data_IF_055252204578
#
_entry.id   IF_055252204578
#
_cell.length_a   1.000
_cell.length_b   1.000
_cell.length_c   1.000
_cell.angle_alpha   90.00
_cell.angle_beta   90.00
_cell.angle_gamma   90.00
#
_symmetry.space_group_name_H-M   'P 1'
#
loop_
_entity.id
_entity.type
_entity.pdbx_description
1 polymer ?
#
# COMPACT_ATOMS: atom_id res chain seq x y z
N UNK A 1 -4.15 26.49 56.49
CA UNK A 1 -2.61 26.07 55.61
C UNK A 1 -2.39 24.53 55.22
N UNK A 2 -2.27 24.12 56.86
CA UNK A 2 -2.94 22.32 56.92
C UNK A 2 -3.03 22.03 56.33
N UNK A 3 -4.82 22.11 56.04
CA UNK A 3 -5.41 21.21 54.94
C UNK A 3 -5.12 21.47 53.23
N UNK A 4 -5.00 22.13 53.07
CA UNK A 4 -4.62 22.54 51.80
C UNK A 4 -2.74 21.43 51.45
N UNK A 5 -2.09 21.59 52.07
CA UNK A 5 -1.15 20.71 52.03
C UNK A 5 -1.63 19.14 52.55
N UNK A 6 -2.37 18.83 53.07
CA UNK A 6 -2.77 17.76 52.93
C UNK A 6 -3.85 16.81 51.55
N UNK A 7 -4.22 18.10 51.41
CA UNK A 7 -5.34 17.83 49.81
C UNK A 7 -4.49 17.69 48.82
N UNK A 8 -3.34 18.69 48.65
CA UNK A 8 -2.21 18.29 47.35
C UNK A 8 -1.22 16.95 47.77
N UNK A 9 -0.75 16.90 48.78
CA UNK A 9 -0.15 15.49 49.16
C UNK A 9 -1.26 14.10 48.81
N UNK A 10 -2.99 14.32 49.03
CA UNK A 10 -3.41 12.76 48.57
C UNK A 10 -3.10 12.87 47.15
N UNK A 11 -3.54 14.19 46.87
CA UNK A 11 -4.00 14.14 45.00
C UNK A 11 -2.71 13.48 44.36
N UNK A 12 -1.42 14.34 44.76
CA UNK A 12 0.02 13.74 44.31
C UNK A 12 0.14 12.08 44.51
N UNK A 13 -0.33 11.38 45.83
CA UNK A 13 -0.21 9.83 46.14
C UNK A 13 -0.92 8.94 45.02
N UNK A 14 -2.33 9.89 45.04
CA UNK A 14 -2.81 8.91 43.83
C UNK A 14 -2.76 9.16 42.67
N UNK A 15 -2.17 10.31 41.84
CA UNK A 15 -1.80 10.56 40.79
C UNK A 15 -0.15 9.27 40.78
N UNK A 16 0.51 9.56 41.72
CA UNK A 16 1.64 8.69 41.58
C UNK A 16 1.14 7.25 41.57
N UNK A 17 -0.06 6.34 42.69
CA UNK A 17 0.24 5.27 42.31
C UNK A 17 -0.56 4.33 41.70
N UNK A 18 -1.63 5.61 40.67
CA UNK A 18 -2.52 5.54 39.71
C UNK A 18 -1.25 5.36 38.43
N UNK A 19 -0.08 6.26 38.04
CA UNK A 19 0.81 5.73 37.21
C UNK A 19 1.72 4.36 37.65
N UNK A 20 2.39 4.57 38.54
CA UNK A 20 2.89 3.54 39.14
C UNK A 20 2.26 2.17 38.95
N UNK A 21 0.99 1.94 39.21
CA UNK A 21 -0.32 0.63 38.88
C UNK A 21 -0.61 0.66 37.72
N UNK A 22 -0.43 1.51 36.44
CA UNK A 22 -0.56 1.76 35.32
C UNK A 22 0.55 0.92 34.60
N UNK A 23 1.65 0.96 35.09
CA UNK A 23 3.03 0.13 34.59
C UNK A 23 3.11 -1.17 35.08
N UNK A 24 2.81 -1.89 35.78
CA UNK A 24 2.64 -3.09 36.49
C UNK A 24 2.88 -4.18 34.96
N UNK A 25 3.97 -4.05 34.98
CA UNK A 25 4.28 -5.21 33.91
C UNK A 25 4.23 -6.46 33.99
N UNK A 26 3.58 -7.82 34.18
CA UNK A 26 3.60 -8.80 34.31
C UNK A 26 3.99 -10.14 33.51
N UNK A 27 5.12 -10.37 33.54
CA UNK A 27 6.14 -11.84 32.45
C UNK A 27 5.82 -12.63 32.62
N UNK A 28 5.12 -13.07 34.01
CA UNK A 28 4.55 -14.61 33.72
C UNK A 28 3.63 -14.64 32.17
N UNK A 29 2.72 -13.36 32.24
CA UNK A 29 1.89 -13.67 31.06
C UNK A 29 2.32 -13.79 29.92
N UNK A 30 3.84 -13.22 29.27
CA UNK A 30 4.34 -13.67 28.16
C UNK A 30 4.61 -14.83 27.86
N UNK A 31 4.18 -16.22 28.63
CA UNK A 31 4.69 -17.47 28.95
C UNK A 31 3.26 -18.23 28.33
N UNK A 32 1.95 -17.42 28.15
CA UNK A 32 1.17 -18.19 28.06
C UNK A 32 0.71 -18.46 26.79
N UNK A 33 -0.11 -19.69 26.48
CA UNK A 33 0.14 -20.08 24.85
C UNK A 33 -0.41 -19.08 24.28
N UNK A 34 -1.83 -18.39 24.51
CA UNK A 34 -2.38 -16.95 24.58
C UNK A 34 -1.43 -16.08 23.73
N UNK A 35 -0.65 -15.77 24.84
CA UNK A 35 0.02 -14.34 24.53
C UNK A 35 1.36 -14.97 23.08
N UNK A 36 2.01 -15.87 23.45
CA UNK A 36 2.40 -16.55 21.93
C UNK A 36 1.77 -16.82 20.66
N UNK A 37 0.98 -17.05 20.48
CA UNK A 37 -0.30 -17.19 19.10
C UNK A 37 -0.26 -15.52 19.28
N UNK A 38 -0.94 -14.61 20.15
CA UNK A 38 -0.09 -13.23 19.45
C UNK A 38 0.54 -12.58 18.97
N UNK A 39 1.65 -13.09 19.71
CA UNK A 39 3.16 -13.01 19.04
C UNK A 39 4.02 -13.31 17.84
N UNK A 40 3.15 -14.56 17.50
CA UNK A 40 3.21 -15.15 16.23
C UNK A 40 3.00 -14.77 15.07
N UNK A 41 1.09 -14.58 15.96
CA UNK A 41 0.45 -13.44 14.54
C UNK A 41 0.72 -12.09 14.48
N UNK A 42 1.31 -11.45 15.46
CA UNK A 42 2.12 -10.08 15.13
C UNK A 42 3.23 -10.15 13.96
N UNK A 43 4.14 -10.90 14.73
CA UNK A 43 5.34 -11.16 13.58
C UNK A 43 4.75 -11.70 11.86
N UNK A 44 4.01 -12.77 11.80
CA UNK A 44 3.24 -12.85 10.20
C UNK A 44 2.66 -11.46 9.97
N UNK A 45 2.15 -10.68 10.84
CA UNK A 45 1.12 -9.31 10.02
C UNK A 45 2.77 -8.23 9.99
N UNK A 46 3.58 -8.42 10.45
CA UNK A 46 4.82 -7.49 10.31
C UNK A 46 5.51 -7.89 9.24
N UNK A 47 5.68 -9.38 9.15
CA UNK A 47 5.80 -10.02 7.42
C UNK A 47 5.01 -9.66 6.08
N UNK A 48 3.82 -9.71 6.65
CA UNK A 48 2.85 -9.40 5.36
C UNK A 48 2.95 -7.63 4.89
N UNK A 49 3.13 -7.49 5.95
CA UNK A 49 3.50 -5.58 5.88
C UNK A 49 4.83 -5.11 4.90
N UNK A 50 5.81 -5.58 5.30
CA UNK A 50 7.26 -5.55 4.60
C UNK A 50 7.15 -6.50 3.60
N UNK A 51 6.00 -7.45 3.18
CA UNK A 51 5.95 -8.21 1.56
C UNK A 51 5.34 -7.03 0.76
N UNK A 52 3.77 -6.87 1.46
CA UNK A 52 3.13 -5.45 0.79
C UNK A 52 4.07 -4.48 0.02
N UNK A 53 4.98 -3.71 0.71
CA UNK A 53 5.69 -2.01 0.96
C UNK A 53 6.64 -2.60 0.07
N UNK A 54 7.50 -3.61 -0.18
CA UNK A 54 8.55 -4.43 -0.83
C UNK A 54 8.33 -4.58 -2.06
N UNK A 55 6.89 -5.34 -2.44
CA UNK A 55 6.00 -5.58 -3.92
C UNK A 55 5.78 -4.62 -4.30
N UNK A 56 5.43 -3.72 -3.91
CA UNK A 56 5.81 -2.24 -4.55
C UNK A 56 6.69 -1.36 -5.16
N UNK A 57 7.09 -1.30 -4.54
CA UNK A 57 9.26 -0.76 -4.63
C UNK A 57 9.61 -1.77 -5.38
N UNK A 58 10.08 -3.16 -5.79
CA UNK A 58 10.28 -4.08 -6.46
C UNK A 58 9.38 -4.19 -8.43
N UNK A 59 8.12 -3.65 -8.38
CA UNK A 59 7.63 -3.70 -9.08
C UNK A 59 7.73 -2.82 -10.33
N UNK A 60 7.46 -1.84 -9.16
CA UNK A 60 7.87 -0.47 -9.67
C UNK A 60 9.19 0.13 -10.68
N UNK A 61 9.85 -0.80 -9.84
CA UNK A 61 11.24 -0.23 -10.32
C UNK A 61 12.06 -0.97 -11.29
N UNK A 62 11.12 -1.59 -12.34
CA UNK A 62 11.54 -2.48 -13.29
C UNK A 62 11.42 -1.70 -14.52
N UNK A 63 12.50 -1.62 -15.04
CA UNK A 63 12.37 -1.15 -16.11
C UNK A 63 12.55 -1.59 -17.44
N UNK A 64 11.83 -1.28 -18.60
CA UNK A 64 11.56 -1.78 -19.88
C UNK A 64 12.45 -2.90 -20.28
N UNK A 65 13.30 -2.58 -19.74
CA UNK A 65 14.61 -3.18 -20.33
C UNK A 65 14.85 -4.84 -19.67
N UNK A 66 14.36 -4.34 -18.23
CA UNK A 66 14.36 -5.88 -17.23
C UNK A 66 13.37 -6.91 -18.16
N UNK A 67 11.98 -5.80 -18.42
CA UNK A 67 10.89 -6.58 -18.58
C UNK A 67 11.52 -7.56 -19.99
N UNK A 68 11.89 -7.01 -20.83
CA UNK A 68 12.12 -7.92 -21.99
C UNK A 68 13.47 -8.38 -21.73
N UNK A 69 14.30 -8.56 -20.63
CA UNK A 69 15.37 -9.50 -20.34
C UNK A 69 14.95 -11.06 -20.08
N UNK A 70 13.77 -10.44 -19.26
CA UNK A 70 12.71 -11.49 -18.45
C UNK A 70 12.38 -12.35 -19.51
N UNK A 71 11.86 -11.80 -20.02
CA UNK A 71 11.07 -12.53 -21.68
C UNK A 71 11.65 -13.02 -22.22
N UNK A 72 13.30 -12.71 -23.08
CA UNK A 72 14.34 -13.28 -23.93
C UNK A 72 14.55 -14.85 -23.11
N UNK A 73 14.87 -14.33 -21.63
CA UNK A 73 15.12 -15.24 -20.64
C UNK A 73 14.52 -16.52 -20.49
N UNK A 74 13.14 -16.44 -21.00
CA UNK A 74 12.24 -17.26 -20.83
C UNK A 74 11.83 -17.48 -19.22
N UNK A 75 11.85 -16.76 -18.04
CA UNK A 75 11.58 -17.04 -16.85
C UNK A 75 10.13 -17.44 -16.77
N UNK A 76 9.81 -18.42 -15.87
CA UNK A 76 8.42 -19.10 -16.02
C UNK A 76 7.82 -17.45 -15.29
N UNK A 77 8.19 -16.59 -14.30
CA UNK A 77 7.44 -15.49 -13.68
C UNK A 77 7.08 -14.31 -14.30
N UNK A 78 8.27 -14.59 -15.55
CA UNK A 78 7.68 -12.99 -16.89
C UNK A 78 6.49 -12.77 -16.53
N UNK A 79 5.70 -14.11 -17.41
CA UNK A 79 4.43 -13.55 -17.82
C UNK A 79 3.84 -12.80 -16.64
N UNK A 80 3.74 -13.57 -15.49
CA UNK A 80 3.35 -12.90 -14.08
C UNK A 80 3.02 -11.73 -13.85
N UNK A 81 4.63 -11.25 -13.95
CA UNK A 81 4.91 -9.66 -13.77
C UNK A 81 4.52 -8.97 -15.06
N UNK A 82 4.06 -9.35 -16.03
CA UNK A 82 3.67 -8.71 -17.01
C UNK A 82 2.19 -8.58 -16.90
N UNK A 83 1.44 -9.32 -16.85
CA UNK A 83 -0.41 -9.40 -16.39
C UNK A 83 -0.22 -8.60 -15.05
N UNK A 84 0.54 -8.27 -14.01
CA UNK A 84 0.44 -7.32 -13.00
C UNK A 84 0.73 -5.96 -13.31
N UNK A 85 1.50 -5.72 -14.05
CA UNK A 85 2.00 -4.24 -14.85
C UNK A 85 1.72 -3.78 -15.86
N UNK A 86 0.65 -4.45 -16.79
CA UNK A 86 -0.49 -4.34 -17.73
C UNK A 86 -1.54 -3.20 -16.92
N UNK A 87 -1.77 -3.40 -15.59
CA UNK A 87 -2.97 -2.85 -15.50
C UNK A 87 -2.25 -2.28 -13.49
N UNK A 88 -1.51 -0.78 -14.04
CA UNK A 88 -0.50 -0.70 -12.82
C UNK A 88 -2.03 0.22 -12.17
N UNK A 89 -2.78 0.80 -12.18
CA UNK A 89 -4.08 1.41 -11.36
C UNK A 89 -4.63 0.21 -10.49
N UNK A 90 -4.81 -1.15 -10.96
CA UNK A 90 -5.39 -2.30 -10.10
C UNK A 90 -4.56 -3.02 -9.19
N UNK A 91 -3.07 -2.79 -9.76
CA UNK A 91 -1.89 -3.26 -8.96
C UNK A 91 -1.81 -2.15 -7.77
N UNK A 92 -1.51 -0.56 -7.81
CA UNK A 92 -1.46 0.00 -6.71
C UNK A 92 -2.67 0.08 -5.96
N UNK A 93 -3.91 -0.22 -6.41
CA UNK A 93 -4.83 -0.11 -5.43
C UNK A 93 -5.06 -1.60 -4.65
N UNK A 94 -4.78 -2.87 -4.97
CA UNK A 94 -3.93 -3.68 -4.56
C UNK A 94 -3.26 -4.09 -3.35
N UNK A 95 -2.24 -3.50 -3.56
CA UNK A 95 -1.03 -3.52 -2.79
C UNK A 95 -1.12 -2.58 -1.80
N UNK A 96 -1.49 -1.86 -1.88
CA UNK A 96 -2.08 -0.33 -0.61
C UNK A 96 -3.28 -0.72 0.10
N UNK A 97 -4.80 -1.76 -0.49
CA UNK A 97 -5.32 -2.50 0.22
C UNK A 97 -4.64 -3.42 1.12
N UNK A 98 -4.06 -3.88 0.71
CA UNK A 98 -3.28 -4.88 1.66
C UNK A 98 -2.37 -4.38 2.29
N UNK A 99 -1.47 -3.38 2.20
CA UNK A 99 -0.67 -2.98 2.88
C UNK A 99 -1.12 -2.38 4.05
N UNK A 100 -2.45 -1.58 3.91
CA UNK A 100 -3.40 -0.61 5.05
C UNK A 100 -4.31 -2.35 6.08
N UNK A 101 -4.90 -2.79 5.55
CA UNK A 101 -5.62 -3.72 6.16
C UNK A 101 -4.98 -4.81 6.99
N UNK A 102 -3.31 -5.09 6.82
CA UNK A 102 -2.38 -5.35 7.06
C UNK A 102 -1.67 -4.76 8.63
N UNK A 103 -1.44 -3.55 8.24
CA UNK A 103 -1.19 -2.60 9.80
C UNK A 103 -1.83 -1.96 10.29
N UNK A 104 -3.33 -2.25 9.75
CA UNK A 104 -4.28 -1.92 10.59
C UNK A 104 -4.83 -3.19 11.67
N UNK A 105 -4.94 -4.34 11.02
CA UNK A 105 -4.76 -5.46 11.80
C UNK A 105 -3.57 -5.71 13.25
N UNK A 106 -2.43 -5.57 12.68
CA UNK A 106 -0.92 -5.72 13.55
C UNK A 106 -1.12 -4.53 14.52
N UNK A 107 -1.43 -3.18 14.09
CA UNK A 107 -1.87 -2.24 15.65
C UNK A 107 -2.66 -2.44 16.13
N UNK A 108 -3.95 -3.43 16.09
CA UNK A 108 -5.25 -3.78 16.57
C UNK A 108 -4.38 -4.99 17.67
N UNK A 109 -3.71 -6.10 16.93
CA UNK A 109 -3.13 -7.40 17.67
C UNK A 109 -2.06 -6.75 18.71
N UNK A 110 -1.04 -5.74 18.17
CA UNK A 110 -0.34 -4.94 19.11
C UNK A 110 -1.19 -4.53 20.47
N UNK A 111 -2.44 -3.65 20.43
CA UNK A 111 -3.30 -2.79 21.49
C UNK A 111 -4.15 -3.84 22.22
N UNK A 112 -4.09 -5.59 21.46
CA UNK A 112 -4.35 -6.09 22.22
C UNK A 112 -3.34 -6.81 23.23
N UNK A 113 -2.19 -7.05 23.30
CA UNK A 113 -1.26 -7.41 23.67
C UNK A 113 -0.97 -6.71 24.61
N UNK A 114 -0.77 -5.61 24.40
CA UNK A 114 -0.50 -4.37 25.62
C UNK A 114 -1.27 -3.93 26.15
N UNK A 115 -2.79 -4.06 26.12
CA UNK A 115 -3.22 -4.11 27.23
C UNK A 115 -3.35 -5.18 28.37
N UNK A 116 -3.39 -5.83 27.72
CA UNK A 116 -3.02 -7.04 28.77
C UNK A 116 -1.61 -7.43 29.32
N UNK A 117 -0.65 -6.57 29.15
CA UNK A 117 0.77 -6.34 29.34
C UNK A 117 0.43 -5.49 30.50
N UNK A 118 -0.04 -3.84 30.61
CA UNK A 118 -0.09 -2.73 30.38
C UNK A 118 -1.36 -2.12 31.09
N UNK A 119 -2.22 -2.24 30.83
CA UNK A 119 -4.02 -1.89 31.01
C UNK A 119 -4.03 -0.70 30.38
N UNK A 120 -4.64 0.25 31.17
CA UNK A 120 -4.68 1.57 30.87
C UNK A 120 -3.83 2.14 30.27
N UNK A 121 -2.03 1.97 30.32
CA UNK A 121 -1.73 2.70 29.86
C UNK A 121 -1.45 2.35 27.84
N UNK A 122 -1.61 0.84 27.60
CA UNK A 122 -1.24 0.27 26.40
C UNK A 122 -1.77 1.47 25.19
N UNK A 123 -2.50 2.24 24.90
CA UNK A 123 -3.03 3.56 24.30
C UNK A 123 -1.64 4.11 23.62
N UNK A 124 -0.97 4.89 24.14
CA UNK A 124 0.17 5.36 24.37
C UNK A 124 1.37 4.62 23.93
N UNK A 125 1.71 3.47 24.83
CA UNK A 125 3.20 2.38 24.56
C UNK A 125 2.57 2.01 22.93
N UNK A 126 1.12 1.82 22.70
CA UNK A 126 1.22 1.21 21.92
C UNK A 126 1.69 1.91 20.20
N UNK A 127 1.31 3.72 20.47
CA UNK A 127 1.59 4.12 19.67
C UNK A 127 3.16 4.50 19.22
N UNK A 128 3.69 4.99 20.61
CA UNK A 128 5.20 5.01 20.84
C UNK A 128 5.84 3.44 20.17
N UNK A 129 5.46 2.22 20.22
CA UNK A 129 6.24 0.99 19.72
C UNK A 129 5.97 1.01 18.55
N UNK A 130 4.49 1.08 17.84
CA UNK A 130 3.99 0.23 16.42
C UNK A 130 4.65 1.28 15.38
N UNK A 131 4.87 2.65 15.96
CA UNK A 131 5.45 3.77 14.75
C UNK A 131 6.20 3.21 14.38
N UNK A 132 7.70 3.06 15.09
CA UNK A 132 8.83 2.85 14.91
C UNK A 132 9.06 1.51 14.03
N UNK A 133 8.13 1.00 14.74
CA UNK A 133 7.95 -0.56 14.08
C UNK A 133 7.85 -1.17 12.69
N UNK A 134 6.47 -0.51 12.47
CA UNK A 134 5.82 -0.50 11.22
C UNK A 134 6.50 0.10 10.32
N UNK A 135 7.13 0.99 10.68
CA UNK A 135 8.16 2.43 9.50
C UNK A 135 9.36 1.70 9.51
N UNK A 136 10.21 1.11 10.69
CA UNK A 136 11.59 0.11 9.78
C UNK A 136 11.33 -0.68 9.12
N UNK A 137 10.41 -2.01 10.23
CA UNK A 137 10.21 -3.01 10.15
C UNK A 137 9.21 -3.61 8.42
N UNK A 138 8.08 -2.92 8.79
CA UNK A 138 7.35 -2.97 7.67
C UNK A 138 7.12 -1.84 6.21
N UNK A 139 8.18 -0.67 6.04
CA UNK A 139 8.22 0.10 5.44
C UNK A 139 9.74 0.24 4.90
N UNK A 140 10.55 0.75 5.56
CA UNK A 140 11.84 1.17 5.13
C UNK A 140 12.70 0.26 4.36
N UNK A 141 12.79 -0.33 5.64
CA UNK A 141 14.14 -1.69 5.34
C UNK A 141 13.40 -2.87 4.18
N UNK A 142 12.06 -2.87 4.27
CA UNK A 142 11.62 -3.78 2.78
C UNK A 142 12.00 -3.27 1.60
N UNK A 143 11.20 -2.02 1.60
CA UNK A 143 11.71 -0.98 0.16
C UNK A 143 13.12 -0.92 -0.22
N UNK A 144 14.03 -0.59 1.32
CA UNK A 144 15.60 -0.40 0.49
C UNK A 144 15.83 -1.44 0.67
N UNK A 145 15.37 -2.90 0.72
CA UNK A 145 16.21 -4.28 -0.01
C UNK A 145 15.60 -4.52 -1.48
N UNK A 146 14.23 -4.15 -1.38
CA UNK A 146 13.43 -4.44 -2.95
C UNK A 146 14.14 -3.60 -3.92
N UNK A 147 14.70 -2.33 -3.34
CA UNK A 147 15.11 -1.75 -4.85
C UNK A 147 16.64 -2.45 -5.01
N UNK A 148 17.35 -2.52 -4.30
CA UNK A 148 18.60 -3.04 -4.57
C UNK A 148 18.94 -4.06 -5.15
N UNK A 149 17.64 -4.98 -5.90
CA UNK A 149 17.76 -6.17 -6.68
C UNK A 149 16.31 -6.69 -6.95
N UNK A 150 15.69 -5.43 -7.91
CA UNK A 150 14.56 -5.22 -8.17
C UNK A 150 13.87 -6.39 -9.18
N UNK A 151 14.25 -6.76 -10.02
CA UNK A 151 13.96 -8.46 -10.90
C UNK A 151 14.47 -9.79 -10.03
N UNK A 152 15.53 -9.81 -8.93
CA UNK A 152 15.34 -10.82 -8.73
C UNK A 152 13.96 -11.06 -7.48
N UNK A 153 13.95 -9.80 -6.88
CA UNK A 153 13.06 -9.55 -6.02
C UNK A 153 11.47 -10.23 -6.16
N UNK A 154 11.51 -9.32 -7.60
CA UNK A 154 9.66 -9.53 -8.45
C UNK A 154 9.71 -10.97 -8.75
N UNK A 155 10.98 -11.04 -9.08
CA UNK A 155 10.26 -12.95 -9.80
C UNK A 155 10.71 -14.19 -8.63
N UNK A 156 11.16 -13.78 -7.63
CA UNK A 156 11.11 -15.07 -6.70
C UNK A 156 10.10 -14.78 -5.55
N UNK A 157 9.79 -13.59 -5.28
CA UNK A 157 9.03 -13.44 -4.11
C UNK A 157 7.81 -12.61 -4.33
N UNK A 158 7.39 -12.05 -5.15
CA UNK A 158 6.46 -11.27 -5.33
C UNK A 158 5.56 -11.49 -6.52
N UNK A 159 6.04 -12.30 -7.79
CA UNK A 159 5.32 -12.34 -9.18
C UNK A 159 3.70 -13.16 -8.39
N UNK A 160 3.91 -14.78 -8.19
CA UNK A 160 2.96 -15.30 -7.42
C UNK A 160 2.11 -14.84 -6.52
N UNK A 161 2.45 -14.83 -5.40
CA UNK A 161 1.96 -14.55 -3.86
C UNK A 161 0.82 -12.78 -4.68
N UNK A 162 1.52 -12.02 -4.91
CA UNK A 162 1.05 -11.11 -5.81
C UNK A 162 -0.31 -10.89 -6.55
N UNK A 163 -0.12 -11.99 -7.64
CA UNK A 163 -0.84 -11.89 -8.66
C UNK A 163 -2.22 -12.79 -7.86
N UNK A 164 -2.35 -13.89 -6.66
CA UNK A 164 -3.17 -14.92 -6.48
C UNK A 164 -3.42 -13.46 -5.24
N UNK A 165 -3.08 -12.70 -4.36
CA UNK A 165 -3.46 -11.56 -3.90
C UNK A 165 -4.56 -10.55 -4.71
N UNK A 166 -4.21 -9.71 -6.02
CA UNK A 166 -4.90 -9.35 -7.04
C UNK A 166 -6.06 -9.77 -7.19
N UNK A 167 -6.05 -10.98 -7.40
CA UNK A 167 -7.20 -11.97 -7.41
C UNK A 167 -8.29 -11.90 -6.64
N UNK A 168 -7.44 -12.14 -5.10
CA UNK A 168 -8.27 -12.30 -4.13
C UNK A 168 -8.99 -11.50 -3.59
N UNK A 169 -8.64 -10.33 -3.70
CA UNK A 169 -9.28 -8.39 -3.59
C UNK A 169 -9.87 -8.30 -4.48
N UNK A 170 -10.18 -8.67 -5.53
CA UNK A 170 -11.16 -8.28 -6.68
C UNK A 170 -12.42 -7.77 -6.53
N UNK A 171 -13.29 -8.38 -5.16
CA UNK A 171 -14.58 -7.98 -4.72
C UNK A 171 -14.57 -6.94 -3.79
N UNK A 172 -13.48 -6.42 -3.26
CA UNK A 172 -13.46 -5.21 -2.58
C UNK A 172 -12.74 -4.04 -3.37
N UNK A 173 -11.84 -4.40 -4.41
CA UNK A 173 -11.63 -3.13 -5.61
C UNK A 173 -12.69 -2.82 -6.26
N UNK A 174 -13.73 -3.93 -6.36
CA UNK A 174 -14.87 -3.01 -7.19
C UNK A 174 -16.11 -2.10 -6.03
N UNK A 175 -16.40 -2.82 -4.76
CA UNK A 175 -17.01 -1.65 -3.94
C UNK A 175 -15.79 -0.56 -3.86
N UNK A 176 -14.79 -0.42 -3.65
CA UNK A 176 -13.98 0.48 -3.55
C UNK A 176 -14.08 1.67 -4.55
N UNK A 177 -13.94 0.96 -5.60
CA UNK A 177 -14.08 2.35 -7.31
C UNK A 177 -15.53 2.14 -7.21
N UNK A 178 -16.56 1.79 -7.01
CA UNK A 178 -17.73 1.85 -7.09
C UNK A 178 -18.33 3.53 -5.58
N UNK A 179 -17.49 3.86 -4.89
CA UNK A 179 -17.48 4.38 -3.52
C UNK A 179 -16.65 5.97 -4.13
N UNK A 180 -15.23 5.27 -5.10
CA UNK A 180 -14.13 6.78 -5.22
C UNK A 180 -15.26 7.30 -6.33
N UNK A 181 -15.55 6.52 -7.44
CA UNK A 181 -16.67 6.79 -8.72
C UNK A 181 -17.22 8.06 -8.24
N UNK A 182 -18.32 7.38 -7.35
CA UNK A 182 -19.93 7.82 -6.62
C UNK A 182 -19.24 9.75 -6.19
N UNK A 183 -18.00 9.49 -5.23
CA UNK A 183 -17.58 10.56 -4.72
C UNK A 183 -16.81 11.29 -5.96
N UNK A 184 -15.97 11.04 -6.71
CA UNK A 184 -15.77 11.90 -8.00
C UNK A 184 -16.46 12.48 -8.97
N UNK A 185 -17.51 11.88 -9.02
CA UNK A 185 -18.79 12.56 -9.84
C UNK A 185 -19.73 13.29 -9.08
N UNK A 186 -19.67 13.32 -7.97
CA UNK A 186 -20.67 14.36 -7.26
C UNK A 186 -19.26 15.82 -7.48
N UNK A 187 -17.96 15.72 -7.06
CA UNK A 187 -17.33 16.69 -6.61
C UNK A 187 -16.81 16.78 -8.05
N UNK A 188 -16.59 16.25 -9.20
CA UNK A 188 -16.00 16.56 -10.20
C UNK A 188 -16.92 17.14 -11.76
N UNK A 189 -17.95 16.10 -10.88
CA UNK A 189 -19.53 15.99 -12.02
C UNK A 189 -19.22 14.76 -12.86
N UNK A 190 -20.32 14.41 -14.24
CA UNK A 190 -19.63 13.34 -15.20
C UNK A 190 -18.72 13.38 -15.77
N UNK A 191 -17.46 13.25 -15.76
CA UNK A 191 -16.34 13.08 -16.28
C UNK A 191 -16.07 12.19 -17.01
N UNK A 192 -17.11 12.05 -18.06
CA UNK A 192 -16.98 10.90 -19.53
C UNK A 192 -15.73 11.09 -20.14
N UNK A 193 -15.84 12.97 -20.09
CA UNK A 193 -14.68 14.13 -21.04
C UNK A 193 -13.39 13.87 -20.55
N UNK A 194 -12.88 13.53 -18.78
CA UNK A 194 -11.66 13.14 -18.93
C UNK A 194 -11.10 11.95 -19.24
N UNK A 195 -11.73 10.85 -19.16
CA UNK A 195 -11.27 9.99 -19.85
C UNK A 195 -10.93 10.04 -21.29
N UNK A 196 -12.02 10.40 -21.97
CA UNK A 196 -11.90 10.34 -23.38
C UNK A 196 -10.36 11.75 -23.65
N UNK A 197 -10.45 12.83 -23.10
CA UNK A 197 -9.34 13.70 -23.26
C UNK A 197 -8.28 12.86 -22.82
N UNK A 198 -7.27 11.98 -21.74
CA UNK A 198 -6.60 11.22 -21.69
C UNK A 198 -6.27 10.65 -22.44
N UNK A 199 -7.08 9.72 -22.93
CA UNK A 199 -7.20 8.55 -24.26
C UNK A 199 -6.56 9.27 -25.55
N UNK A 200 -6.97 10.24 -25.72
CA UNK A 200 -6.96 11.74 -26.63
C UNK A 200 -5.31 11.79 -26.71
N UNK A 201 -4.82 12.01 -25.71
CA UNK A 201 -3.54 13.25 -25.56
C UNK A 201 -2.82 11.90 -25.50
N UNK A 202 -3.00 10.97 -24.75
CA UNK A 202 -1.83 9.19 -24.67
C UNK A 202 -1.67 9.26 -26.12
N UNK A 203 -2.94 9.04 -26.86
CA UNK A 203 -2.54 8.45 -28.17
C UNK A 203 -2.08 9.78 -29.38
N UNK A 204 -2.30 10.60 -29.18
CA UNK A 204 -1.65 11.95 -30.17
C UNK A 204 0.22 11.95 -29.94
N UNK A 205 0.30 11.91 -28.28
CA UNK A 205 1.83 11.16 -27.68
C UNK A 205 2.57 9.97 -28.36
N UNK A 206 1.38 9.09 -28.55
CA UNK A 206 1.75 7.80 -29.65
C UNK A 206 2.51 8.03 -31.18
N UNK A 207 1.22 8.73 -31.28
CA UNK A 207 1.46 9.43 -32.78
C UNK A 207 2.73 10.19 -32.96
N UNK A 208 3.05 11.17 -32.28
CA UNK A 208 3.82 12.20 -32.14
C UNK A 208 5.38 11.23 -32.30
N UNK A 209 5.59 10.30 -31.49
CA UNK A 209 6.92 9.46 -31.66
C UNK A 209 7.04 8.22 -32.80
N UNK A 210 6.12 7.67 -33.27
CA UNK A 210 6.24 7.01 -34.33
C UNK A 210 6.13 7.86 -35.54
N UNK A 211 5.65 9.38 -35.45
CA UNK A 211 6.55 10.03 -36.75
C UNK A 211 8.19 10.17 -36.71
N UNK A 212 8.47 10.57 -35.14
CA UNK A 212 9.68 11.23 -34.88
C UNK A 212 10.74 9.42 -35.63
N UNK A 213 10.11 8.63 -35.32
CA UNK A 213 10.67 6.81 -35.45
C UNK A 213 10.69 6.90 -37.20
N UNK A 214 10.13 7.74 -37.78
CA UNK A 214 10.11 7.76 -39.44
C UNK A 214 8.69 6.69 -40.12
N UNK A 215 8.06 6.11 -39.30
CA UNK A 215 7.35 4.99 -39.53
C UNK A 215 6.10 5.77 -40.27
N UNK A 216 5.87 7.00 -39.85
CA UNK A 216 4.73 8.05 -40.51
C UNK A 216 4.83 9.08 -41.28
N UNK A 217 4.19 9.15 -42.28
CA UNK A 217 4.49 10.07 -43.42
C UNK A 217 3.77 11.43 -42.91
N UNK A 218 4.13 12.44 -43.24
CA UNK A 218 3.66 13.81 -42.69
C UNK A 218 2.29 14.18 -43.05
N UNK A 219 1.58 13.41 -44.38
CA UNK A 219 0.41 13.20 -44.76
C UNK A 219 -0.71 12.24 -43.79
N UNK A 220 -0.50 11.08 -43.46
CA UNK A 220 -0.82 10.43 -42.76
C UNK A 220 -0.90 11.23 -41.18
N UNK A 221 -0.18 11.33 -40.77
CA UNK A 221 -0.24 12.49 -39.49
C UNK A 221 -1.22 13.87 -39.70
N UNK A 222 -1.09 14.13 -40.52
CA UNK A 222 -2.08 15.14 -41.50
C UNK A 222 -3.67 15.08 -41.29
N UNK A 223 -3.52 13.40 -41.11
CA UNK A 223 -4.87 12.94 -42.01
C UNK A 223 -5.54 12.17 -40.24
N UNK A 224 -4.53 11.56 -39.43
CA UNK A 224 -4.59 11.59 -37.95
C UNK A 224 -5.54 12.65 -37.42
N UNK A 225 -4.80 13.84 -37.38
CA UNK A 225 -5.33 14.91 -36.52
C UNK A 225 -6.50 15.32 -36.79
N UNK A 226 -6.75 14.91 -37.77
CA UNK A 226 -8.04 15.45 -38.84
C UNK A 226 -9.17 14.82 -38.27
N UNK A 227 -8.96 13.82 -38.31
CA UNK A 227 -9.94 12.85 -37.94
C UNK A 227 -10.07 12.44 -36.51
N UNK A 228 -9.65 12.92 -35.43
CA UNK A 228 -9.01 13.36 -34.24
C UNK A 228 -10.30 14.65 -33.95
N UNK A 229 -9.95 15.98 -34.80
CA UNK A 229 -10.62 17.19 -34.45
C UNK A 229 -12.06 16.99 -35.23
N UNK A 230 -12.47 15.97 -36.42
CA UNK A 230 -13.94 15.91 -36.44
C UNK A 230 -14.85 15.25 -35.73
N UNK A 231 -13.85 14.04 -34.86
CA UNK A 231 -14.24 13.08 -33.57
C UNK A 231 -14.91 13.90 -32.20
N UNK A 232 -14.21 15.19 -32.10
CA UNK A 232 -14.31 16.15 -31.25
C UNK A 232 -15.71 17.12 -31.41
N UNK A 233 -15.90 16.81 -33.01
CA UNK A 233 -16.67 18.08 -33.25
C UNK A 233 -18.43 17.42 -33.30
N UNK A 234 -18.82 15.98 -33.04
CA UNK A 234 -19.51 15.59 -33.37
C UNK A 234 -20.47 15.24 -32.00
N UNK A 235 -19.46 15.66 -30.98
CA UNK A 235 -20.01 15.32 -29.65
C UNK A 235 -20.77 16.59 -28.47
N UNK A 236 -21.25 17.61 -29.64
CA UNK A 236 -22.02 18.87 -28.94
C UNK A 236 -23.61 18.17 -29.44
#
# INVERSE_FOLDING_TARGET
>A
MEQILSFTGQYWQFAVSATVSTFAFNPALLTTPDMLLRLALQLLLLVCSAFFSSSETALFSLSRLDLQQLRREKNPRAESIHELLDQPRKLIISILSGNELVNVAATANMTSILVTLYGAAAGWINLLVMVPLLLLLGEVTPKTIAVHNPVRYSTRIVAEPMRFWVRLISPMRWAIRGVAERITTRLVGESKAADNLLQVDEFLTLVEQVSEEGALDATERALIYKLLEASDTEIV
#
